data_IF_359614805740
#
_entry.id   IF_359614805740
#
_cell.length_a   1.000
_cell.length_b   1.000
_cell.length_c   1.000
_cell.angle_alpha   90.00
_cell.angle_beta   90.00
_cell.angle_gamma   90.00
#
_symmetry.space_group_name_H-M   'P 1'
#
loop_
_entity.id
_entity.type
_entity.pdbx_description
1 polymer ?
#
# COMPACT_ATOMS: atom_id res chain seq x y z
N UNK A 1 -0.15 -9.31 -12.41
CA UNK A 1 -1.27 -8.48 -13.10
C UNK A 1 -0.87 -7.43 -14.09
N UNK A 2 -1.33 -7.77 -15.13
CA UNK A 2 -0.90 -6.91 -16.33
C UNK A 2 -1.77 -5.67 -16.75
N UNK A 3 -2.44 -6.17 -15.52
CA UNK A 3 -3.52 -4.19 -15.73
C UNK A 3 -3.59 -3.07 -14.39
N UNK A 4 -1.96 -3.21 -13.63
CA UNK A 4 -2.22 -2.77 -12.54
C UNK A 4 -0.76 -1.38 -12.90
N UNK A 5 -1.51 -0.51 -12.95
CA UNK A 5 -0.93 1.13 -13.15
C UNK A 5 -0.20 1.63 -11.95
N UNK A 6 0.48 1.99 -11.28
CA UNK A 6 1.17 2.53 -10.33
C UNK A 6 1.71 3.87 -10.57
N UNK A 7 1.20 5.19 -9.79
CA UNK A 7 1.76 6.33 -10.04
C UNK A 7 2.29 6.64 -8.82
N UNK A 8 3.53 6.82 -8.89
CA UNK A 8 4.43 7.56 -7.67
C UNK A 8 5.66 8.07 -7.97
N UNK A 9 5.75 9.27 -7.34
CA UNK A 9 7.45 9.84 -7.03
C UNK A 9 8.37 8.87 -6.99
N UNK A 10 10.05 8.87 -7.29
CA UNK A 10 10.74 7.99 -7.41
C UNK A 10 11.28 7.14 -5.71
N UNK A 11 10.94 5.92 -5.53
CA UNK A 11 11.22 5.32 -4.34
C UNK A 11 9.78 4.80 -3.60
N UNK A 12 8.79 4.67 -4.00
CA UNK A 12 7.17 4.05 -3.13
C UNK A 12 7.34 2.73 -3.49
N UNK A 13 7.21 1.95 -2.64
CA UNK A 13 6.80 0.78 -2.68
C UNK A 13 5.65 1.07 -2.49
N UNK A 14 4.13 0.08 -2.95
CA UNK A 14 2.80 -0.29 -3.12
C UNK A 14 2.88 -0.58 -1.43
N UNK A 15 1.99 -0.49 -0.64
CA UNK A 15 1.38 -1.50 0.08
C UNK A 15 0.45 -2.66 -0.15
N UNK A 16 0.02 -2.16 -1.49
CA UNK A 16 -0.82 -3.61 -1.86
C UNK A 16 -0.37 -3.71 -3.35
N UNK A 17 0.26 -5.43 -3.75
CA UNK A 17 0.45 -5.28 -5.08
C UNK A 17 -0.71 -6.13 -5.63
N UNK A 18 -1.25 -7.24 -5.22
CA UNK A 18 -2.23 -8.16 -5.92
C UNK A 18 -3.27 -7.44 -5.25
N UNK A 19 -4.34 -8.30 -6.61
CA UNK A 19 -5.55 -8.32 -6.49
C UNK A 19 -6.66 -8.43 -5.51
N UNK A 20 -7.36 -7.51 -5.31
CA UNK A 20 -8.80 -7.88 -4.25
C UNK A 20 -9.19 -9.33 -4.25
N UNK A 21 -8.97 -10.45 -3.57
CA UNK A 21 -9.33 -11.37 -3.63
C UNK A 21 -10.95 -12.01 -3.98
N UNK A 22 -11.48 -10.87 -3.56
CA UNK A 22 -12.89 -11.18 -3.54
C UNK A 22 -13.81 -10.30 -5.37
N UNK A 23 -12.78 -10.20 -6.21
CA UNK A 23 -12.94 -9.55 -7.39
C UNK A 23 -12.19 -10.21 -8.60
N UNK A 24 -13.53 -11.02 -9.20
CA UNK A 24 -13.20 -12.49 -9.85
C UNK A 24 -12.56 -11.71 -11.79
N UNK A 25 -13.35 -10.35 -11.69
CA UNK A 25 -13.30 -10.18 -12.92
C UNK A 25 -11.97 -9.27 -13.18
N UNK A 26 -11.32 -9.46 -14.30
CA UNK A 26 -9.95 -8.82 -14.74
C UNK A 26 -10.58 -7.38 -14.82
N UNK A 27 -9.74 -5.71 -14.20
CA UNK A 27 -10.26 -4.58 -14.16
C UNK A 27 -8.68 -4.14 -14.43
N UNK A 28 -8.73 -2.63 -14.78
CA UNK A 28 -7.85 -1.66 -14.67
C UNK A 28 -8.21 -0.96 -13.34
N UNK A 29 -6.77 -1.27 -12.79
CA UNK A 29 -6.48 -0.72 -11.45
C UNK A 29 -5.42 0.25 -11.20
N UNK A 30 -5.46 1.23 -10.76
CA UNK A 30 -4.42 2.37 -10.52
C UNK A 30 -4.46 2.67 -9.24
N UNK A 31 -2.86 3.03 -8.81
CA UNK A 31 -2.12 3.24 -7.54
C UNK A 31 -1.83 4.28 -7.05
N UNK A 32 -2.38 5.10 -6.65
CA UNK A 32 -1.51 6.39 -6.05
C UNK A 32 -0.88 6.63 -4.94
N UNK A 33 0.06 6.89 -5.08
CA UNK A 33 0.74 7.38 -3.77
C UNK A 33 0.78 9.06 -3.44
N UNK A 34 -0.69 8.96 -2.62
CA UNK A 34 -0.93 10.61 -1.91
C UNK A 34 -0.22 10.83 -1.18
N UNK A 35 0.78 10.64 -0.12
CA UNK A 35 1.62 10.59 1.38
C UNK A 35 2.79 9.82 1.15
N UNK A 36 3.95 9.99 1.39
CA UNK A 36 4.94 9.46 1.55
C UNK A 36 5.63 10.49 2.65
N UNK A 37 6.32 9.71 3.86
CA UNK A 37 7.34 10.57 4.48
C UNK A 37 8.07 9.73 5.22
N UNK A 38 9.07 10.09 5.43
CA UNK A 38 10.22 8.95 6.23
C UNK A 38 10.76 9.76 6.70
N UNK A 39 10.87 9.68 8.71
CA UNK A 39 11.24 10.04 9.38
C UNK A 39 12.56 9.36 9.85
N UNK A 40 13.71 9.59 9.95
CA UNK A 40 14.58 8.12 10.78
C UNK A 40 13.97 7.08 10.21
N UNK A 41 14.22 6.10 10.96
CA UNK A 41 13.65 4.24 10.60
C UNK A 41 12.35 4.28 10.36
N UNK A 42 11.06 5.51 10.95
CA UNK A 42 9.84 5.53 10.26
C UNK A 42 9.17 6.14 9.00
N UNK A 43 8.65 5.52 7.95
CA UNK A 43 8.00 5.83 7.11
C UNK A 43 6.64 5.63 7.00
N UNK A 44 5.61 6.36 6.72
CA UNK A 44 4.27 6.50 6.55
C UNK A 44 4.23 6.77 5.05
N UNK A 45 3.03 5.83 4.94
CA UNK A 45 2.43 5.50 3.63
C UNK A 45 1.03 5.89 3.57
N UNK A 46 0.46 6.56 2.27
CA UNK A 46 -1.03 6.75 1.99
C UNK A 46 -1.15 6.57 0.81
N UNK A 47 -1.32 5.24 0.29
CA UNK A 47 -1.81 4.69 -0.69
C UNK A 47 -3.55 4.73 -1.26
N UNK A 48 -3.90 5.45 -2.10
CA UNK A 48 -4.83 5.19 -2.77
C UNK A 48 -5.05 4.43 -4.42
N UNK A 49 -5.87 3.48 -3.90
CA UNK A 49 -6.55 2.04 -4.82
C UNK A 49 -7.73 2.59 -5.91
N UNK A 50 -7.59 2.82 -6.82
CA UNK A 50 -8.93 2.74 -8.02
C UNK A 50 -8.95 1.98 -8.64
N UNK A 51 -10.35 1.32 -8.26
CA UNK A 51 -10.89 -0.18 -9.16
C UNK A 51 -12.16 0.54 -9.92
N UNK A 52 -12.61 -0.68 -10.23
CA UNK A 52 -13.56 -0.38 -11.68
C UNK A 52 -14.77 0.14 -11.23
N UNK A 53 -14.85 0.20 -9.65
CA UNK A 53 -16.64 0.50 -8.97
C UNK A 53 -15.64 0.41 -7.40
N UNK A 54 -15.01 0.66 -7.07
CA UNK A 54 -14.10 0.46 -5.37
C UNK A 54 -12.99 1.53 -5.33
N UNK A 55 -13.30 2.06 -4.33
CA UNK A 55 -12.10 2.99 -3.77
C UNK A 55 -11.48 2.59 -2.96
N UNK A 56 -10.28 1.84 -2.61
CA UNK A 56 -9.39 1.62 -1.59
C UNK A 56 -8.75 2.73 -0.61
N UNK A 57 -8.12 3.19 0.21
CA UNK A 57 -6.85 3.94 0.91
C UNK A 57 -6.55 3.11 2.01
N UNK A 58 -5.53 3.49 1.60
CA UNK A 58 -4.23 2.04 2.16
C UNK A 58 -3.55 3.03 3.53
N UNK A 59 -3.21 2.98 4.70
CA UNK A 59 -2.14 3.47 5.27
C UNK A 59 -1.58 2.53 6.24
N UNK A 60 0.27 2.76 5.77
CA UNK A 60 0.85 1.89 6.38
C UNK A 60 1.95 2.95 6.46
N UNK A 61 2.02 2.77 8.61
CA UNK A 61 3.58 2.65 8.99
C UNK A 61 4.49 1.82 9.52
N UNK A 62 5.57 2.08 8.70
CA UNK A 62 7.13 1.08 8.69
C UNK A 62 7.45 1.79 9.65
N UNK A 63 8.40 1.02 10.25
CA UNK A 63 9.22 1.06 11.46
C UNK A 63 10.27 0.41 11.70
N UNK A 64 11.19 0.55 11.00
CA UNK A 64 12.36 -0.50 10.55
C UNK A 64 13.34 -0.65 12.23
N UNK A 65 13.40 0.34 13.32
CA UNK A 65 13.75 0.17 14.10
C UNK A 65 13.43 -0.91 15.05
N UNK A 66 11.63 -0.84 14.81
CA UNK A 66 10.78 -1.89 15.55
C UNK A 66 11.28 -3.53 15.54
N UNK A 67 11.69 -4.55 16.24
CA UNK A 67 11.90 -5.72 15.91
C UNK A 67 10.28 -6.34 15.60
N UNK A 68 10.70 -7.51 15.33
CA UNK A 68 10.29 -8.37 14.75
C UNK A 68 8.64 -8.72 15.47
N UNK A 69 9.30 -9.05 16.87
CA UNK A 69 8.16 -8.98 18.23
C UNK A 69 7.18 -8.03 18.32
N UNK A 70 7.76 -6.56 18.04
CA UNK A 70 6.96 -5.22 18.40
C UNK A 70 6.10 -5.19 17.10
N UNK A 71 6.42 -5.26 15.98
CA UNK A 71 5.49 -5.45 14.97
C UNK A 71 4.67 -6.60 14.70
N UNK A 72 4.49 -7.71 15.70
CA UNK A 72 3.91 -8.32 15.81
C UNK A 72 2.75 -8.09 16.86
N UNK A 73 2.52 -6.89 17.07
CA UNK A 73 1.52 -6.70 18.06
C UNK A 73 0.43 -5.85 16.78
N UNK A 74 1.28 -5.33 15.90
CA UNK A 74 0.27 -4.12 15.12
C UNK A 74 -0.95 -4.43 14.93
N UNK A 75 -2.56 -3.92 14.52
CA UNK A 75 -3.77 -4.58 13.60
C UNK A 75 -3.66 -5.16 12.44
N UNK A 76 -2.31 -4.73 11.80
CA UNK A 76 -2.32 -4.76 9.94
C UNK A 76 -0.98 -5.48 9.92
N UNK A 77 -0.19 -6.71 10.38
CA UNK A 77 0.69 -7.22 9.50
C UNK A 77 0.22 -7.81 8.31
N UNK A 78 1.17 -6.71 7.42
CA UNK A 78 1.10 -6.53 6.14
C UNK A 78 0.97 -8.15 5.21
#
# INVERSE_FOLDING_TARGET
DGKHTIHYDKGFEPIVIDKEPWVMDEYERNSYCLYQKKENTRIQTLQLIVGRSTVQIWHQVRDDSKSKGELSKLPNKG
#
